data_IF_876885360841
#
_entry.id   IF_876885360841
#
_cell.length_a   1.000
_cell.length_b   1.000
_cell.length_c   1.000
_cell.angle_alpha   90.00
_cell.angle_beta   90.00
_cell.angle_gamma   90.00
#
_symmetry.space_group_name_H-M   'P 1'
#
loop_
_entity.id
_entity.type
_entity.pdbx_description
1 polymer ?
#
# COMPACT_ATOMS: atom_id res chain seq x y z
N UNK A 1 -68.36 18.87 28.58
CA UNK A 1 -67.89 17.22 29.60
C UNK A 1 -67.94 16.44 28.32
N UNK A 2 -67.11 15.39 27.68
CA UNK A 2 -66.13 15.31 27.92
C UNK A 2 -65.15 14.82 26.01
N UNK A 3 -63.98 16.10 26.06
CA UNK A 3 -63.11 15.58 24.84
C UNK A 3 -62.60 14.99 25.27
N UNK A 4 -62.25 13.65 23.96
CA UNK A 4 -61.44 12.24 24.54
C UNK A 4 -59.78 13.36 23.24
N UNK A 5 -58.83 13.18 24.27
CA UNK A 5 -57.70 13.82 23.50
C UNK A 5 -57.04 12.68 22.97
N UNK A 6 -56.48 12.46 21.56
CA UNK A 6 -56.43 11.43 21.22
C UNK A 6 -54.68 11.59 20.34
N UNK A 7 -54.09 11.25 21.39
CA UNK A 7 -52.32 11.71 20.96
C UNK A 7 -51.99 10.56 19.83
N UNK A 8 -51.52 12.18 18.96
CA UNK A 8 -50.89 11.76 17.30
C UNK A 8 -49.08 11.48 17.51
N UNK A 9 -49.09 10.40 17.79
CA UNK A 9 -47.17 9.88 17.69
C UNK A 9 -46.99 10.12 16.24
N UNK A 10 -45.91 11.10 16.11
CA UNK A 10 -45.29 11.52 15.46
C UNK A 10 -43.50 10.53 14.54
N UNK A 11 -44.58 9.87 13.82
CA UNK A 11 -43.62 8.57 13.26
C UNK A 11 -42.16 9.72 12.40
N UNK A 12 -41.30 9.35 13.29
CA UNK A 12 -40.39 9.99 12.83
C UNK A 12 -39.56 9.19 11.39
N UNK A 13 -40.06 9.34 10.35
CA UNK A 13 -39.47 8.34 9.03
C UNK A 13 -37.72 9.02 8.83
N UNK A 14 -37.17 8.23 9.59
CA UNK A 14 -35.87 8.60 8.84
C UNK A 14 -36.01 8.09 7.52
N UNK A 15 -35.05 8.66 6.51
CA UNK A 15 -34.72 8.12 5.47
C UNK A 15 -33.44 7.33 6.07
N UNK A 16 -33.84 6.09 5.30
CA UNK A 16 -33.26 4.95 4.79
C UNK A 16 -32.56 5.02 4.22
N UNK A 17 -30.97 6.27 4.27
CA UNK A 17 -30.04 6.13 2.92
C UNK A 17 -29.82 4.36 2.47
N UNK A 18 -30.22 4.25 1.92
CA UNK A 18 -30.02 2.91 1.05
C UNK A 18 -28.48 3.36 0.44
N UNK A 19 -27.33 2.69 0.58
CA UNK A 19 -26.23 2.95 0.13
C UNK A 19 -26.48 2.23 -1.15
N UNK A 20 -26.26 3.38 -2.31
CA UNK A 20 -26.13 2.94 -3.50
C UNK A 20 -25.09 1.78 -4.21
N UNK A 21 -25.27 1.17 -4.89
CA UNK A 21 -24.10 -0.05 -4.68
C UNK A 21 -23.45 0.68 -6.21
N UNK A 22 -22.47 1.00 -6.54
CA UNK A 22 -21.65 1.31 -8.30
C UNK A 22 -20.95 0.12 -8.68
N UNK A 23 -21.02 0.82 -9.68
CA UNK A 23 -20.25 -0.89 -10.94
C UNK A 23 -18.70 -0.86 -10.47
N UNK A 24 -18.30 -1.42 -10.23
CA UNK A 24 -17.05 -1.10 -9.86
C UNK A 24 -15.93 -2.47 -11.02
N UNK A 25 -16.75 -2.90 -12.30
CA UNK A 25 -15.87 -3.61 -13.47
C UNK A 25 -14.18 -3.04 -13.61
N UNK A 26 -14.19 -2.04 -13.91
CA UNK A 26 -13.06 -1.02 -14.22
C UNK A 26 -11.85 -1.92 -13.11
N UNK A 27 -12.08 -1.88 -11.88
CA UNK A 27 -11.30 -2.35 -11.38
C UNK A 27 -11.05 -3.36 -10.85
N UNK A 28 -12.00 -4.45 -11.27
CA UNK A 28 -11.59 -5.73 -11.30
C UNK A 28 -11.31 -5.93 -12.60
N UNK A 29 -11.69 -5.77 -13.74
CA UNK A 29 -10.52 -5.71 -14.70
C UNK A 29 -9.03 -5.27 -14.67
N UNK A 30 -8.76 -4.04 -13.91
CA UNK A 30 -7.52 -3.19 -13.83
C UNK A 30 -6.49 -4.53 -13.12
N UNK A 31 -7.49 -5.75 -11.85
CA UNK A 31 -6.66 -6.64 -11.41
C UNK A 31 -6.19 -7.66 -11.94
N UNK A 32 -7.24 -7.70 -12.85
CA UNK A 32 -6.95 -9.12 -13.72
C UNK A 32 -5.74 -8.70 -14.19
N UNK A 33 -5.61 -7.84 -15.19
CA UNK A 33 -4.49 -7.37 -16.19
C UNK A 33 -3.45 -7.18 -15.19
N UNK A 34 -3.24 -6.79 -14.34
CA UNK A 34 -2.22 -6.47 -13.83
C UNK A 34 -1.44 -7.54 -13.02
N UNK A 35 -2.37 -8.55 -12.33
CA UNK A 35 -2.19 -9.82 -11.58
C UNK A 35 -0.84 -10.50 -11.31
N UNK A 36 -0.14 -10.90 -12.75
CA UNK A 36 0.97 -11.60 -12.64
C UNK A 36 2.15 -10.54 -12.32
N UNK A 37 2.03 -9.25 -13.06
CA UNK A 37 3.03 -8.39 -13.15
C UNK A 37 3.16 -8.15 -11.53
N UNK A 38 2.09 -7.66 -10.38
CA UNK A 38 2.14 -7.26 -9.51
C UNK A 38 2.68 -9.00 -8.38
N UNK A 39 2.62 -10.05 -8.93
CA UNK A 39 3.44 -11.02 -8.07
C UNK A 39 4.95 -10.88 -8.65
N UNK A 40 5.24 -10.70 -9.78
CA UNK A 40 6.87 -10.69 -9.50
C UNK A 40 7.43 -9.38 -9.27
N UNK A 41 6.68 -8.37 -9.04
CA UNK A 41 7.15 -7.06 -8.86
C UNK A 41 7.36 -7.25 -6.98
N UNK A 42 6.25 -8.07 -6.51
CA UNK A 42 6.22 -8.75 -4.93
C UNK A 42 7.50 -9.12 -4.91
N UNK A 43 7.92 -10.47 -5.62
CA UNK A 43 9.13 -11.79 -5.42
C UNK A 43 10.06 -10.59 -5.73
N UNK A 44 10.04 -10.13 -6.29
CA UNK A 44 11.32 -9.28 -7.06
C UNK A 44 11.74 -7.86 -5.77
N UNK A 45 10.97 -7.46 -5.05
CA UNK A 45 11.24 -6.75 -4.08
C UNK A 45 11.28 -7.14 -2.93
N UNK A 46 10.74 -8.53 -2.23
CA UNK A 46 11.24 -8.85 -1.55
C UNK A 46 12.94 -9.37 -1.66
N UNK A 47 12.92 -10.38 -2.01
CA UNK A 47 14.60 -11.10 -2.46
C UNK A 47 15.55 -9.69 -2.86
N UNK A 48 15.17 -8.49 -3.16
CA UNK A 48 16.07 -7.55 -3.40
C UNK A 48 15.97 -6.93 -1.78
N UNK A 49 14.90 -6.92 -0.92
CA UNK A 49 14.74 -6.26 0.19
C UNK A 49 15.96 -7.26 1.28
N UNK A 50 15.82 -8.43 1.20
CA UNK A 50 16.33 -9.27 1.69
C UNK A 50 18.08 -9.23 1.51
N UNK A 51 18.29 -8.97 0.53
CA UNK A 51 19.79 -8.96 -0.05
C UNK A 51 20.39 -7.72 0.35
N UNK A 52 19.95 -6.95 0.83
CA UNK A 52 20.12 -5.41 1.52
C UNK A 52 20.63 -5.99 2.25
N UNK A 53 20.65 -6.53 3.57
CA UNK A 53 20.97 -6.79 4.67
C UNK A 53 22.86 -7.31 4.58
N UNK A 54 23.02 -8.11 3.56
CA UNK A 54 24.34 -8.75 3.19
C UNK A 54 25.32 -7.66 2.72
N UNK A 55 24.54 -6.87 1.22
CA UNK A 55 25.47 -5.89 0.59
C UNK A 55 26.10 -4.54 1.93
N UNK A 56 24.53 -4.47 2.42
CA UNK A 56 24.86 -3.84 3.55
C UNK A 56 26.35 -3.62 4.86
N UNK A 57 26.51 -5.26 4.98
CA UNK A 57 26.91 -5.87 6.00
C UNK A 57 28.31 -5.78 5.21
N UNK A 58 28.34 -6.29 4.34
CA UNK A 58 29.82 -6.43 3.13
C UNK A 58 30.23 -5.37 2.95
N UNK A 59 29.25 -4.16 2.53
CA UNK A 59 29.78 -2.49 2.53
C UNK A 59 30.75 -2.52 3.81
N UNK A 60 30.28 -2.53 4.77
CA UNK A 60 30.70 -2.31 6.17
C UNK A 60 32.18 -2.80 6.46
N UNK A 61 32.02 -4.00 6.06
CA UNK A 61 33.30 -5.18 6.37
C UNK A 61 34.11 -4.46 5.56
N UNK A 62 34.11 -4.13 4.16
CA UNK A 62 35.29 -3.62 3.30
C UNK A 62 35.93 -2.41 3.24
N UNK A 63 35.06 -1.36 4.37
CA UNK A 63 35.49 -0.11 4.54
C UNK A 63 34.99 0.62 3.71
N UNK A 64 33.95 0.38 3.07
CA UNK A 64 32.88 1.56 2.37
C UNK A 64 32.81 1.60 0.83
N UNK A 65 33.85 0.26 0.38
CA UNK A 65 34.11 -0.14 -1.00
C UNK A 65 33.14 -1.02 -1.66
N UNK A 66 32.02 -1.03 -2.05
CA UNK A 66 31.69 -2.64 -2.45
C UNK A 66 30.74 -2.11 -3.65
N UNK A 67 30.97 -2.52 -4.97
CA UNK A 67 30.30 -1.93 -6.13
C UNK A 67 28.85 -2.24 -6.05
N UNK A 68 28.48 -3.43 -5.61
CA UNK A 68 26.99 -4.07 -5.04
C UNK A 68 26.50 -2.80 -4.61
N UNK A 69 26.88 -1.92 -3.79
CA UNK A 69 25.58 -1.11 -3.36
C UNK A 69 25.33 -0.65 -4.50
N UNK A 70 26.20 0.11 -5.60
CA UNK A 70 25.63 0.98 -6.29
C UNK A 70 24.37 -0.15 -7.39
N UNK A 71 24.80 -0.89 -7.73
CA UNK A 71 24.15 -2.38 -8.23
C UNK A 71 22.23 -2.35 -7.43
N UNK A 72 22.90 -2.12 -6.28
CA UNK A 72 21.76 -2.61 -5.43
C UNK A 72 20.62 -1.24 -5.06
N UNK A 73 21.43 -0.29 -5.04
CA UNK A 73 20.61 1.12 -5.28
C UNK A 73 20.16 1.16 -6.62
N UNK A 74 20.82 1.11 -7.65
CA UNK A 74 19.81 1.34 -9.22
C UNK A 74 18.71 0.53 -8.92
N UNK A 75 18.68 -1.04 -8.78
CA UNK A 75 17.77 -1.87 -8.78
C UNK A 75 16.69 -1.56 -8.31
N UNK A 76 16.76 -1.23 -6.93
CA UNK A 76 15.83 -0.69 -6.13
C UNK A 76 14.92 0.64 -6.62
N UNK A 77 15.67 1.42 -7.69
CA UNK A 77 15.31 2.43 -8.37
C UNK A 77 14.04 2.23 -9.65
N UNK A 78 14.39 0.63 -10.19
CA UNK A 78 14.17 0.32 -11.48
C UNK A 78 12.76 -0.20 -10.96
N UNK A 79 13.11 -0.78 -9.31
CA UNK A 79 11.33 -1.26 -9.12
C UNK A 79 10.47 -0.63 -8.68
N UNK A 80 10.78 0.88 -7.80
CA UNK A 80 9.95 2.48 -8.47
C UNK A 80 9.44 2.24 -9.23
N UNK A 81 10.44 2.44 -10.58
CA UNK A 81 9.74 3.08 -11.69
C UNK A 81 8.88 1.69 -11.94
N UNK A 82 8.92 0.51 -11.83
CA UNK A 82 8.18 -0.51 -12.51
C UNK A 82 6.95 -0.63 -11.65
N UNK A 83 6.77 -0.45 -10.50
CA UNK A 83 5.98 0.12 -9.35
C UNK A 83 4.87 1.66 -9.99
N UNK A 84 5.42 2.13 -10.58
CA UNK A 84 4.96 3.86 -10.77
C UNK A 84 4.12 3.54 -11.72
N UNK A 85 5.24 2.50 -12.85
CA UNK A 85 4.00 2.32 -14.29
C UNK A 85 3.00 1.31 -14.45
N UNK A 86 3.22 0.72 -13.46
CA UNK A 86 2.44 -0.38 -13.24
C UNK A 86 0.84 0.22 -12.19
N UNK A 87 0.87 0.70 -11.04
CA UNK A 87 -0.04 1.23 -10.41
C UNK A 87 -0.34 2.80 -10.62
N UNK A 88 0.60 2.94 -11.39
CA UNK A 88 0.33 5.11 -11.65
C UNK A 88 1.02 5.57 -9.66
N UNK A 89 0.87 6.76 -9.98
CA UNK A 89 1.42 8.15 -8.73
C UNK A 89 0.20 7.31 -7.74
N UNK A 90 0.72 7.82 -6.73
CA UNK A 90 -0.26 7.77 -5.11
C UNK A 90 -1.66 8.21 -5.09
N UNK A 91 -1.73 8.99 -6.26
CA UNK A 91 -3.26 9.74 -6.57
C UNK A 91 -4.42 8.41 -7.23
N UNK A 92 -3.55 7.80 -7.75
CA UNK A 92 -4.32 6.50 -9.02
C UNK A 92 -4.60 5.51 -7.80
N UNK A 93 -5.72 5.63 -7.96
CA UNK A 93 -6.69 4.17 -7.85
C UNK A 93 -6.18 2.86 -7.75
N UNK A 94 -5.69 2.09 -7.62
CA UNK A 94 -5.19 0.57 -7.74
C UNK A 94 -6.03 -0.16 -6.78
N UNK A 95 -5.89 -1.81 -7.21
CA UNK A 95 -6.89 -2.90 -6.93
C UNK A 95 -5.48 -3.41 -5.99
N UNK A 96 -4.13 -2.51 -5.65
CA UNK A 96 -3.15 -3.42 -5.25
C UNK A 96 -2.33 -2.20 -4.26
N UNK A 97 -2.99 -1.27 -3.51
CA UNK A 97 -2.27 -0.57 -3.02
C UNK A 97 -0.95 -0.80 -2.10
N UNK A 98 -1.37 -1.63 -1.18
CA UNK A 98 -0.35 -2.34 -0.30
C UNK A 98 0.98 -3.11 -1.22
N UNK A 99 0.85 -3.64 -2.39
CA UNK A 99 1.95 -4.19 -2.89
C UNK A 99 2.58 -2.52 -3.49
N UNK A 100 1.74 -1.58 -4.42
CA UNK A 100 2.86 -0.20 -4.56
C UNK A 100 3.75 0.32 -3.06
N UNK A 101 3.41 -0.19 -1.91
CA UNK A 101 4.14 0.78 -0.94
C UNK A 101 4.73 -0.14 -0.22
N UNK A 102 5.16 -1.08 -0.73
CA UNK A 102 5.70 -2.43 -0.28
C UNK A 102 7.34 -2.13 -0.89
N UNK A 103 7.12 -1.30 -2.01
CA UNK A 103 8.38 -0.97 -2.85
C UNK A 103 8.85 0.52 -2.28
N UNK A 104 8.19 1.44 -1.97
CA UNK A 104 8.66 2.36 -1.37
C UNK A 104 9.17 1.87 0.09
N UNK A 105 9.16 1.17 0.96
CA UNK A 105 9.11 0.49 2.23
C UNK A 105 10.38 0.06 1.74
N UNK A 106 11.11 -0.54 1.16
CA UNK A 106 11.93 -1.34 0.30
C UNK A 106 13.40 -0.43 0.07
N UNK A 107 12.68 0.57 -0.14
CA UNK A 107 13.62 1.54 -0.44
C UNK A 107 13.99 2.12 0.45
N UNK A 108 12.88 2.57 1.75
CA UNK A 108 13.38 3.09 2.84
C UNK A 108 14.58 2.38 3.46
N UNK A 109 13.95 1.01 3.75
CA UNK A 109 15.10 0.15 4.61
C UNK A 109 16.18 0.17 3.69
N UNK A 110 16.35 -0.05 2.78
CA UNK A 110 18.02 0.00 2.22
C UNK A 110 18.53 1.66 2.56
N UNK A 111 18.03 2.68 2.32
CA UNK A 111 18.69 3.90 2.80
C UNK A 111 18.97 3.95 4.02
N UNK A 112 18.18 3.27 5.09
CA UNK A 112 18.37 3.58 6.90
C UNK A 112 19.81 2.43 6.77
N UNK A 113 19.62 1.01 6.32
CA UNK A 113 20.72 0.42 6.10
C UNK A 113 22.22 0.85 5.82
N UNK A 114 22.01 1.32 4.43
CA UNK A 114 23.24 1.83 4.01
C UNK A 114 23.54 2.96 4.71
N UNK A 115 23.12 3.95 5.26
CA UNK A 115 23.39 4.95 6.55
C UNK A 115 24.14 4.41 7.74
N UNK A 116 23.30 3.41 8.08
CA UNK A 116 23.73 2.68 9.58
C UNK A 116 25.45 1.82 8.94
N UNK A 117 25.26 1.39 7.88
CA UNK A 117 26.88 0.86 7.42
C UNK A 117 27.91 1.60 7.33
N UNK A 118 27.27 3.12 6.86
CA UNK A 118 28.45 4.28 6.43
C UNK A 118 29.11 4.98 7.38
N UNK A 119 28.28 5.19 8.79
CA UNK A 119 28.33 5.74 10.29
C UNK A 119 28.49 4.81 11.24
N UNK A 120 28.58 3.43 10.77
CA UNK A 120 29.43 2.29 11.82
C UNK A 120 28.53 2.19 12.78
N UNK A 121 27.20 2.74 12.72
CA UNK A 121 25.63 2.58 13.77
C UNK A 121 25.52 1.80 14.00
N UNK A 122 24.91 0.90 14.86
CA UNK A 122 24.17 -0.17 15.81
C UNK A 122 22.43 -0.02 14.73
N UNK A 123 21.64 -1.06 14.36
CA UNK A 123 20.53 -0.21 14.12
C UNK A 123 19.39 -0.02 15.13
N UNK A 124 19.06 0.53 15.15
CA UNK A 124 17.87 1.66 16.33
C UNK A 124 16.53 1.49 15.77
N UNK A 125 15.63 2.27 17.04
CA UNK A 125 14.26 1.58 16.39
C UNK A 125 13.53 2.21 15.11
N UNK A 126 14.31 2.79 14.10
CA UNK A 126 13.93 2.86 12.96
C UNK A 126 13.85 2.10 11.89
N UNK A 127 15.23 1.44 12.03
CA UNK A 127 15.04 0.32 10.95
C UNK A 127 14.31 -0.56 11.40
N UNK A 128 14.25 -1.04 12.88
CA UNK A 128 13.22 -1.82 12.76
C UNK A 128 11.40 -1.78 12.97
N UNK A 129 11.18 -0.50 13.12
CA UNK A 129 10.06 0.38 12.47
C UNK A 129 9.73 0.16 11.16
N UNK A 130 10.77 0.14 10.02
CA UNK A 130 10.81 0.06 8.68
C UNK A 130 10.51 -1.09 8.74
N UNK A 131 11.34 -2.00 8.85
CA UNK A 131 11.02 -3.75 8.56
C UNK A 131 9.78 -4.19 9.39
N UNK A 132 8.95 -3.41 10.53
CA UNK A 132 7.40 -3.97 10.84
C UNK A 132 7.04 -3.70 9.79
N UNK A 133 6.87 -2.28 9.05
CA UNK A 133 5.95 -1.51 8.25
C UNK A 133 6.25 -2.64 6.68
N UNK A 134 7.51 -2.92 6.49
CA UNK A 134 7.22 -3.73 5.03
C UNK A 134 6.74 -5.04 5.81
N UNK A 135 7.05 -5.76 6.57
CA UNK A 135 6.30 -7.18 6.61
C UNK A 135 4.81 -7.15 6.73
N UNK A 136 3.94 -5.93 7.33
CA UNK A 136 2.99 -5.74 7.24
C UNK A 136 2.33 -5.71 6.08
N UNK A 137 2.83 -4.43 5.43
CA UNK A 137 2.74 -4.15 3.86
C UNK A 137 2.54 -5.46 2.61
N UNK A 138 4.01 -6.14 3.35
CA UNK A 138 3.94 -7.70 2.24
C UNK A 138 2.96 -8.73 2.66
N UNK A 139 2.39 -8.67 3.89
CA UNK A 139 0.91 -9.61 4.11
C UNK A 139 0.02 -9.03 3.63
N UNK A 140 -0.07 -7.29 3.86
CA UNK A 140 -1.44 -7.01 2.82
C UNK A 140 -1.31 -7.01 1.31
N UNK A 141 -0.52 -6.74 0.73
CA UNK A 141 -0.74 -6.57 -0.64
C UNK A 141 -0.52 -9.00 -0.80
N UNK A 142 0.05 -9.49 -0.19
CA UNK A 142 -0.43 -11.16 -0.97
C UNK A 142 -2.02 -11.58 -0.68
N UNK A 143 -2.54 -10.54 0.58
CA UNK A 143 -3.88 -10.75 0.78
C UNK A 143 -4.72 -10.12 -0.75
N UNK A 144 -4.02 -9.05 -0.83
CA UNK A 144 -4.51 -8.15 -2.46
C UNK A 144 -4.69 -9.27 -3.73
N UNK A 145 -3.39 -9.85 -3.71
CA UNK A 145 -3.25 -10.96 -4.76
C UNK A 145 -4.30 -11.88 -4.39
N UNK A 146 -4.73 -12.44 -3.39
CA UNK A 146 -5.85 -13.48 -3.53
C UNK A 146 -7.03 -12.80 -3.56
N UNK A 147 -7.11 -11.80 -3.54
CA UNK A 147 -8.51 -11.36 -3.02
C UNK A 147 -9.38 -10.03 -4.17
N UNK A 148 -9.49 -10.74 -5.37
CA UNK A 148 -9.72 -9.77 -6.37
C UNK A 148 -11.17 -8.59 -5.61
N UNK A 149 -11.16 -7.46 -6.56
CA UNK A 149 -12.34 -6.07 -5.21
C UNK A 149 -13.55 -6.87 -5.92
N UNK A 150 -14.39 -6.44 -5.04
CA UNK A 150 -16.02 -6.73 -5.12
C UNK A 150 -16.48 -6.19 -6.50
N UNK A 151 -16.96 -6.90 -7.43
CA UNK A 151 -17.52 -6.00 -8.78
C UNK A 151 -18.51 -5.15 -8.79
N UNK A 152 -19.10 -4.46 -7.51
CA UNK A 152 -20.17 -3.35 -6.93
C UNK A 152 -19.01 -2.91 -5.72
N UNK A 153 -19.17 -1.71 -5.44
CA UNK A 153 -18.44 -1.03 -4.43
C UNK A 153 -19.88 -0.45 -3.78
N UNK A 154 -19.71 0.45 -2.58
CA UNK A 154 -20.81 1.33 -2.11
C UNK A 154 -20.50 2.47 -2.38
N UNK A 155 -21.35 2.97 -2.91
CA UNK A 155 -21.38 4.95 -3.42
C UNK A 155 -21.46 5.84 -2.14
N UNK A 156 -21.48 5.46 -0.63
CA UNK A 156 -20.77 6.09 0.35
C UNK A 156 -19.35 6.64 0.74
N UNK A 157 -18.85 5.22 -0.27
CA UNK A 157 -16.99 5.30 -0.07
C UNK A 157 -16.85 6.52 -0.93
N UNK A 158 -17.66 7.25 -2.26
CA UNK A 158 -16.99 7.80 -3.17
C UNK A 158 -18.09 9.22 -3.35
N UNK A 159 -18.72 9.47 -2.35
CA UNK A 159 -19.21 10.71 -2.30
C UNK A 159 -18.43 11.94 -1.57
N UNK A 160 -17.68 12.32 -2.54
CA UNK A 160 -17.22 13.56 -1.79
C UNK A 160 -17.99 14.61 -1.71
N UNK A 161 -18.38 15.11 -0.60
CA UNK A 161 -19.71 15.80 0.64
C UNK A 161 -18.89 17.24 -1.21
N UNK A 162 -20.02 17.63 -1.60
CA UNK A 162 -20.62 18.42 -1.82
C UNK A 162 -20.93 19.56 -1.05
N UNK A 163 -20.10 20.49 -1.01
CA UNK A 163 -20.00 21.71 -0.05
C UNK A 163 -20.76 22.57 -0.43
N UNK A 164 -22.56 22.47 -1.27
CA UNK A 164 -22.79 23.99 -1.54
C UNK A 164 -22.90 24.89 -0.17
N UNK A 165 -22.52 26.17 -0.86
CA UNK A 165 -22.47 27.08 -0.02
C UNK A 165 -23.62 27.66 1.24
#
# INVERSE_FOLDING_TARGET
>A
MKLKLFAATTLLISPLLFAGQVDNSAMVKKYHAQLEDVKSLLNETIVTTVLSVHIADAYRQFGGVLPEVTAHSKHIQRLKEDAEHLFGNALTETPFPNCRELVYDADKIWGLRLDLAKTNKAPGKEISSAEDKFVKAQSACVNEIKTPPPAKKDESKTAIIDITS
#
